data_IF_083896852004
#
_entry.id   IF_083896852004
#
_cell.length_a   1.000
_cell.length_b   1.000
_cell.length_c   1.000
_cell.angle_alpha   90.00
_cell.angle_beta   90.00
_cell.angle_gamma   90.00
#
_symmetry.space_group_name_H-M   'P 1'
#
loop_
_entity.id
_entity.type
_entity.pdbx_description
1 polymer ?
#
# COMPACT_ATOMS: atom_id res chain seq x y z
N UNK A 1 -4.01 -0.17 21.58
CA UNK A 1 -3.59 -1.42 21.39
C UNK A 1 -4.32 -1.50 19.92
N UNK A 2 -3.52 -1.21 18.37
CA UNK A 2 -4.53 -0.62 17.32
C UNK A 2 -5.76 -2.08 16.85
N UNK A 3 -6.77 -1.89 16.10
CA UNK A 3 -7.80 -2.65 15.92
C UNK A 3 -7.79 -3.41 15.02
N UNK A 4 -6.58 -3.78 14.43
CA UNK A 4 -6.25 -4.66 13.32
C UNK A 4 -5.32 -6.11 14.20
N UNK A 5 -4.55 -5.22 15.40
CA UNK A 5 -4.08 -5.85 16.11
C UNK A 5 -4.80 -7.31 16.95
N UNK A 6 -6.04 -5.91 17.89
CA UNK A 6 -6.99 -6.57 18.70
C UNK A 6 -7.86 -7.58 18.03
N UNK A 7 -8.20 -7.37 16.42
CA UNK A 7 -8.79 -7.88 15.71
C UNK A 7 -8.09 -9.67 15.12
N UNK A 8 -6.76 -9.27 15.10
CA UNK A 8 -6.26 -10.69 14.71
C UNK A 8 -5.85 -11.74 16.30
N UNK A 9 -5.41 -10.74 16.96
CA UNK A 9 -5.94 -11.78 18.67
C UNK A 9 -7.40 -12.16 19.01
N UNK A 10 -8.53 -12.25 18.11
CA UNK A 10 -9.59 -12.30 18.46
C UNK A 10 -9.79 -13.83 17.45
N UNK A 11 -9.20 -13.77 17.05
CA UNK A 11 -9.62 -15.11 15.77
C UNK A 11 -10.17 -14.07 14.27
N UNK A 12 -10.56 -12.99 14.58
CA UNK A 12 -10.77 -12.33 13.04
C UNK A 12 -9.95 -12.43 11.93
N UNK A 13 -10.38 -11.70 11.20
CA UNK A 13 -9.87 -11.76 9.38
C UNK A 13 -8.58 -10.55 9.32
N UNK A 14 -7.37 -10.82 9.64
CA UNK A 14 -6.56 -9.70 9.68
C UNK A 14 -6.01 -9.62 8.61
N UNK A 15 -4.68 -9.47 8.48
CA UNK A 15 -3.24 -9.36 7.04
C UNK A 15 -2.18 -8.75 7.93
N UNK A 16 -1.05 -9.30 7.16
CA UNK A 16 -0.12 -8.90 7.64
C UNK A 16 0.29 -7.17 7.44
N UNK A 17 -0.13 -7.16 6.46
CA UNK A 17 0.46 -5.92 6.15
C UNK A 17 -1.16 -4.39 6.73
N UNK A 18 -1.85 -5.40 6.69
CA UNK A 18 -2.83 -4.54 8.07
C UNK A 18 -2.21 -4.21 8.91
N UNK A 19 -1.18 -4.95 9.74
CA UNK A 19 -1.05 -4.73 10.91
C UNK A 19 0.47 -3.45 10.95
N UNK A 20 0.95 -3.80 9.40
CA UNK A 20 2.51 -3.03 9.49
C UNK A 20 1.72 -1.38 8.80
N UNK A 21 0.55 -1.17 8.88
CA UNK A 21 0.15 -0.22 8.70
C UNK A 21 -0.76 0.28 9.96
N UNK A 22 -1.72 -0.34 10.64
CA UNK A 22 -2.63 -0.01 11.74
C UNK A 22 -1.57 0.05 13.13
N UNK A 23 -0.56 1.00 12.81
CA UNK A 23 0.76 1.62 14.08
C UNK A 23 -0.08 2.81 14.87
N UNK A 24 -0.90 3.13 14.32
CA UNK A 24 -1.58 4.85 14.88
C UNK A 24 -1.52 4.90 16.49
N UNK A 25 -2.07 3.76 17.46
CA UNK A 25 -2.43 3.82 18.70
C UNK A 25 -1.16 3.00 19.45
N UNK A 26 0.08 3.09 18.46
CA UNK A 26 1.02 2.05 19.38
C UNK A 26 2.40 3.15 20.13
N UNK A 27 2.58 3.00 20.75
CA UNK A 27 4.02 3.71 21.57
C UNK A 27 5.00 2.97 22.07
N UNK A 28 6.08 3.33 21.47
CA UNK A 28 7.19 2.89 22.39
C UNK A 28 7.70 2.77 23.43
N UNK A 29 8.54 1.90 23.62
CA UNK A 29 8.96 1.68 25.52
C UNK A 29 9.47 2.95 25.43
N UNK A 30 10.10 3.67 25.14
CA UNK A 30 10.59 5.19 25.94
C UNK A 30 9.21 6.35 25.83
N UNK A 31 8.03 5.55 25.59
CA UNK A 31 6.49 6.63 25.47
C UNK A 31 6.32 7.42 24.29
N UNK A 32 7.00 7.04 23.04
CA UNK A 32 7.00 8.30 22.14
C UNK A 32 5.69 7.05 20.79
N UNK A 33 5.24 8.36 20.14
CA UNK A 33 4.46 7.27 19.48
C UNK A 33 4.81 6.81 18.03
N UNK A 34 4.77 5.35 17.65
CA UNK A 34 5.60 4.84 16.43
C UNK A 34 5.45 5.84 15.04
N UNK A 35 4.13 5.87 14.88
CA UNK A 35 3.59 6.81 13.47
C UNK A 35 3.92 7.86 13.97
N UNK A 36 4.29 8.96 14.77
CA UNK A 36 4.41 10.26 14.92
C UNK A 36 3.08 10.85 14.85
N UNK A 37 3.20 11.73 13.64
CA UNK A 37 1.91 12.67 13.57
C UNK A 37 0.83 11.69 12.79
N UNK A 38 0.53 10.64 12.49
CA UNK A 38 0.03 9.63 12.05
C UNK A 38 -0.97 9.45 13.04
N UNK A 39 -0.44 9.30 14.38
CA UNK A 39 -0.50 8.81 15.87
C UNK A 39 -1.81 9.90 15.77
N UNK A 40 -2.78 9.17 16.52
CA UNK A 40 -4.06 9.39 16.89
C UNK A 40 -3.60 10.39 18.39
N UNK A 41 -5.05 11.55 18.27
CA UNK A 41 -4.64 12.58 19.12
C UNK A 41 -5.10 11.59 20.35
N UNK A 42 -5.36 10.64 20.75
CA UNK A 42 -5.23 10.06 21.87
C UNK A 42 -3.96 9.38 22.16
N UNK A 43 -2.84 9.00 21.33
CA UNK A 43 -2.08 8.66 21.27
C UNK A 43 -0.51 9.66 21.84
N UNK A 44 -1.11 10.79 21.16
CA UNK A 44 -0.17 12.04 21.69
C UNK A 44 -0.95 12.79 22.58
N UNK A 45 -1.39 12.66 23.41
CA UNK A 45 -1.80 13.18 24.41
C UNK A 45 -0.79 13.06 25.65
N UNK A 46 -0.12 14.03 26.44
CA UNK A 46 0.60 14.13 27.03
C UNK A 46 2.16 13.70 26.41
N UNK A 47 2.77 13.65 25.26
CA UNK A 47 3.83 13.43 24.64
C UNK A 47 4.45 14.85 24.15
N UNK A 48 5.10 14.99 24.83
CA UNK A 48 6.34 16.18 24.34
C UNK A 48 6.75 16.67 23.22
N UNK A 49 6.33 17.65 22.33
CA UNK A 49 6.72 17.49 21.16
C UNK A 49 7.76 18.70 20.82
N UNK A 50 8.79 18.82 20.88
CA UNK A 50 10.01 19.90 21.12
C UNK A 50 9.98 20.33 19.22
N UNK A 51 9.55 21.74 18.80
CA UNK A 51 9.54 21.78 17.43
C UNK A 51 10.31 23.12 17.31
N UNK A 52 11.40 22.72 16.48
CA UNK A 52 12.28 24.02 15.76
C UNK A 52 11.89 24.57 14.80
N UNK A 53 12.86 25.60 13.87
CA UNK A 53 12.97 26.21 12.78
C UNK A 53 14.15 25.08 12.15
N UNK A 54 13.74 24.64 10.96
CA UNK A 54 15.12 23.91 10.22
C UNK A 54 16.31 24.13 9.54
N UNK A 55 17.71 24.23 10.29
CA UNK A 55 18.68 25.33 9.83
C UNK A 55 19.27 24.72 8.73
N UNK A 56 19.06 23.61 7.91
CA UNK A 56 19.70 23.06 6.83
C UNK A 56 19.17 24.18 5.80
N UNK A 57 20.20 24.04 4.49
CA UNK A 57 20.08 25.26 3.73
C UNK A 57 19.74 24.72 2.37
N UNK A 58 18.74 24.07 2.31
CA UNK A 58 17.94 23.43 1.60
C UNK A 58 16.38 23.91 1.51
N UNK A 59 15.65 23.61 0.69
CA UNK A 59 14.05 23.91 0.74
C UNK A 59 12.90 23.82 2.49
N UNK A 60 13.94 22.94 2.92
CA UNK A 60 13.28 23.19 4.66
C UNK A 60 13.90 24.32 5.73
N UNK A 61 14.96 25.24 4.97
CA UNK A 61 15.46 26.32 5.71
C UNK A 61 14.45 26.81 5.81
N UNK A 62 13.92 27.48 7.67
CA UNK A 62 13.04 27.85 7.75
C UNK A 62 11.69 27.73 8.43
N UNK A 63 11.56 26.59 8.04
CA UNK A 63 10.03 25.71 8.19
C UNK A 63 10.76 24.64 9.65
N UNK A 64 9.60 24.47 9.48
CA UNK A 64 9.37 23.67 11.47
C UNK A 64 9.72 22.07 11.51
N UNK A 65 10.60 21.85 12.43
CA UNK A 65 10.88 19.92 12.40
C UNK A 65 10.70 19.94 13.79
N UNK A 66 10.29 18.60 13.68
CA UNK A 66 10.10 17.63 15.14
C UNK A 66 11.82 17.19 15.41
N UNK A 67 11.88 17.98 16.50
CA UNK A 67 13.62 17.71 16.97
C UNK A 67 13.41 16.65 17.96
N UNK A 68 12.52 16.39 18.53
CA UNK A 68 12.11 15.43 19.31
C UNK A 68 12.35 13.97 18.63
N UNK A 69 11.47 13.89 17.77
CA UNK A 69 11.45 13.30 16.63
C UNK A 69 13.11 12.52 16.12
N UNK A 70 14.15 13.68 15.91
CA UNK A 70 15.39 13.63 15.82
C UNK A 70 16.10 13.29 16.57
N UNK A 71 15.84 13.25 17.95
CA UNK A 71 16.96 13.20 18.64
C UNK A 71 16.76 11.67 19.20
N UNK A 72 15.06 10.73 19.16
CA UNK A 72 15.02 9.54 19.03
C UNK A 72 15.40 8.75 17.90
N UNK A 73 15.50 9.21 16.45
CA UNK A 73 16.26 8.41 15.29
C UNK A 73 17.27 8.78 15.75
N UNK A 74 18.09 9.93 16.09
CA UNK A 74 19.51 10.22 16.00
C UNK A 74 20.08 8.48 17.28
N UNK A 75 19.64 8.72 18.63
CA UNK A 75 19.98 7.81 19.01
C UNK A 75 20.08 6.32 18.68
N UNK A 76 19.20 6.06 17.80
CA UNK A 76 18.86 4.33 17.53
C UNK A 76 19.71 4.64 16.18
N UNK A 77 19.75 4.99 15.59
CA UNK A 77 19.90 5.31 14.03
C UNK A 77 21.24 4.24 13.78
N UNK A 78 22.17 4.10 14.11
CA UNK A 78 23.30 3.41 13.74
C UNK A 78 22.94 1.63 13.83
N UNK A 79 22.15 1.23 14.86
CA UNK A 79 21.14 0.06 14.91
C UNK A 79 20.12 -0.58 14.20
N UNK A 80 19.59 0.38 13.75
CA UNK A 80 18.74 0.17 12.48
C UNK A 80 19.61 0.48 10.85
N UNK A 81 20.70 1.25 11.01
CA UNK A 81 21.63 1.14 9.86
C UNK A 81 22.09 -0.39 9.34
N UNK A 82 22.38 -0.77 10.80
CA UNK A 82 23.11 -2.07 11.23
C UNK A 82 22.21 -3.20 10.50
N UNK A 83 21.42 -3.25 10.96
CA UNK A 83 20.08 -4.24 10.06
C UNK A 83 19.47 -3.92 8.98
N UNK A 84 19.09 -3.11 8.30
CA UNK A 84 19.40 -2.59 6.93
C UNK A 84 20.19 -2.90 5.93
N UNK A 85 21.65 -2.44 6.44
CA UNK A 85 22.39 -3.09 5.73
C UNK A 85 22.80 -4.74 5.79
N UNK A 86 22.75 -4.98 6.93
CA UNK A 86 22.80 -6.50 6.89
C UNK A 86 21.47 -7.33 6.23
N UNK A 87 20.17 -6.35 6.18
CA UNK A 87 19.15 -7.50 5.04
C UNK A 87 19.57 -7.12 3.80
N UNK A 88 19.95 -5.73 3.28
CA UNK A 88 20.44 -5.82 2.11
C UNK A 88 21.97 -6.45 1.52
N UNK A 89 22.44 -6.96 2.19
CA UNK A 89 23.66 -7.53 1.98
C UNK A 89 23.16 -9.37 2.28
N UNK A 90 22.47 -9.57 2.78
CA UNK A 90 21.51 -10.90 2.48
C UNK A 90 20.88 -11.39 0.64
N UNK A 91 20.08 -9.74 0.76
CA UNK A 91 19.44 -9.83 -0.38
C UNK A 91 20.44 -9.81 -1.62
N UNK A 92 21.69 -9.27 -1.92
CA UNK A 92 22.72 -9.37 -2.94
C UNK A 92 22.78 -10.80 -2.64
N UNK A 93 23.39 -11.12 -1.85
CA UNK A 93 23.85 -12.76 -1.61
C UNK A 93 23.09 -13.67 -2.12
N UNK A 94 21.48 -13.29 -1.99
CA UNK A 94 20.31 -14.30 -2.93
C UNK A 94 20.17 -13.54 -4.42
N UNK A 95 21.48 -12.79 -4.90
CA UNK A 95 21.25 -12.41 -6.17
C UNK A 95 20.08 -11.25 -6.66
N UNK A 96 19.39 -10.51 -5.47
CA UNK A 96 18.33 -9.38 -5.47
C UNK A 96 18.86 -8.49 -5.28
N UNK A 97 19.53 -7.67 -6.67
CA UNK A 97 19.76 -6.12 -6.65
C UNK A 97 18.89 -5.47 -7.64
N UNK A 98 17.78 -5.73 -7.30
CA UNK A 98 16.70 -4.60 -8.40
C UNK A 98 16.33 -3.71 -7.41
N UNK A 99 15.04 -2.73 -7.92
CA UNK A 99 14.30 -2.29 -7.67
C UNK A 99 13.45 -2.25 -6.51
N UNK A 100 12.65 -3.77 -6.52
CA UNK A 100 11.78 -4.37 -5.74
C UNK A 100 12.59 -4.81 -4.63
N UNK A 101 13.93 -5.10 -4.72
CA UNK A 101 14.71 -5.52 -3.11
C UNK A 101 14.93 -4.39 -2.67
N UNK A 102 15.04 -3.30 -3.18
CA UNK A 102 15.19 -1.75 -2.59
C UNK A 102 14.12 -1.55 -1.67
N UNK A 103 12.84 -1.82 -2.48
CA UNK A 103 11.40 -1.63 -1.65
C UNK A 103 11.10 -2.41 -0.70
N UNK A 104 11.37 -4.05 -0.84
CA UNK A 104 11.87 -5.01 0.09
C UNK A 104 12.06 -4.52 1.68
N UNK A 105 13.77 -3.69 1.28
CA UNK A 105 14.36 -3.42 2.20
C UNK A 105 13.67 -2.18 2.85
N UNK A 106 12.87 -1.32 2.53
CA UNK A 106 11.99 -0.31 3.42
C UNK A 106 10.73 -1.01 4.02
N UNK A 107 9.98 -2.07 3.15
CA UNK A 107 9.41 -2.59 4.02
C UNK A 107 9.42 -3.62 4.89
N UNK A 108 10.65 -3.96 5.32
CA UNK A 108 11.23 -4.70 6.42
C UNK A 108 11.44 -3.71 7.81
N UNK A 109 11.64 -2.22 7.23
CA UNK A 109 11.79 -1.30 7.95
C UNK A 109 10.26 -1.54 8.60
N UNK A 110 9.34 -0.98 7.67
CA UNK A 110 8.10 -0.71 8.01
C UNK A 110 7.57 -1.96 8.82
N UNK A 111 7.95 -3.48 8.90
CA UNK A 111 7.63 -3.93 9.49
C UNK A 111 8.43 -5.00 11.13
N UNK A 112 9.12 -4.08 11.18
CA UNK A 112 10.07 -4.16 12.93
C UNK A 112 9.16 -4.12 13.77
N UNK A 113 8.08 -2.98 14.09
CA UNK A 113 6.97 -2.71 15.17
C UNK A 113 6.15 -4.60 14.96
N UNK A 114 5.71 -4.42 14.36
CA UNK A 114 4.99 -5.98 14.27
C UNK A 114 5.87 -6.95 14.52
N UNK A 115 7.26 -7.39 14.35
CA UNK A 115 8.37 -8.24 14.40
C UNK A 115 8.20 -8.08 15.92
N UNK A 116 8.64 -7.29 16.65
CA UNK A 116 9.13 -6.51 18.02
C UNK A 116 7.69 -6.97 18.57
N UNK A 117 6.61 -6.37 18.56
CA UNK A 117 5.43 -6.67 19.28
C UNK A 117 5.06 -8.50 19.42
N UNK A 118 5.01 -8.91 18.04
CA UNK A 118 4.77 -10.23 18.20
C UNK A 118 5.92 -11.43 18.58
N UNK A 119 7.24 -10.67 18.78
CA UNK A 119 7.85 -11.27 19.62
C UNK A 119 7.96 -11.22 21.21
N UNK A 120 7.40 -9.94 21.18
CA UNK A 120 7.60 -9.38 22.77
C UNK A 120 6.26 -9.82 23.42
N UNK A 121 4.92 -9.99 22.27
CA UNK A 121 3.78 -10.67 23.53
C UNK A 121 4.05 -11.80 23.88
N UNK A 122 5.29 -12.64 24.16
CA UNK A 122 5.52 -13.53 25.32
C UNK A 122 6.27 -12.96 26.68
N UNK A 123 6.74 -11.37 26.62
CA UNK A 123 7.80 -11.14 27.81
C UNK A 123 7.14 -9.82 27.99
N UNK A 124 7.00 -9.06 27.27
CA UNK A 124 6.17 -7.34 27.68
C UNK A 124 5.08 -7.22 28.16
N UNK A 125 4.49 -7.02 29.78
CA UNK A 125 3.70 -6.61 30.31
C UNK A 125 2.73 -5.62 30.22
N UNK A 126 3.40 -4.48 29.15
CA UNK A 126 2.92 -3.51 28.73
C UNK A 126 2.42 -2.93 27.58
N UNK A 127 2.53 -4.27 26.44
CA UNK A 127 2.09 -3.58 25.25
C UNK A 127 3.10 -2.67 24.10
N UNK A 128 4.56 -2.18 24.63
CA UNK A 128 5.24 -1.15 23.95
C UNK A 128 6.03 -1.89 23.14
N UNK A 129 6.01 -0.72 22.22
CA UNK A 129 7.38 -1.23 20.80
C UNK A 129 8.66 -0.98 21.19
N UNK A 130 9.78 -1.67 20.91
CA UNK A 130 11.01 -1.26 21.10
C UNK A 130 11.50 -0.02 20.15
N UNK A 131 12.31 0.57 20.96
CA UNK A 131 12.41 2.53 20.80
C UNK A 131 13.15 2.09 18.95
N UNK A 132 14.44 1.12 19.04
CA UNK A 132 15.03 0.47 17.69
C UNK A 132 13.78 0.15 16.59
N UNK A 133 12.85 -0.59 16.84
CA UNK A 133 11.63 -0.82 16.05
C UNK A 133 10.84 0.21 15.98
N UNK A 134 10.62 0.95 16.39
CA UNK A 134 9.55 2.45 15.86
C UNK A 134 10.67 3.45 15.17
N UNK A 135 12.14 3.39 15.50
CA UNK A 135 12.99 4.38 14.84
C UNK A 135 12.93 4.13 13.76
N UNK A 136 13.26 2.60 13.33
CA UNK A 136 13.03 1.58 11.98
C UNK A 136 11.92 2.02 11.40
N UNK A 137 10.62 1.75 11.82
CA UNK A 137 9.61 2.36 11.24
C UNK A 137 9.20 3.41 10.99
N UNK A 138 9.92 4.60 11.36
CA UNK A 138 9.61 5.92 11.18
C UNK A 138 10.51 6.55 10.17
N UNK A 139 11.62 5.55 9.77
CA UNK A 139 12.64 5.63 8.04
C UNK A 139 11.91 4.96 7.55
N UNK A 140 11.27 3.78 8.13
CA UNK A 140 11.00 3.74 6.78
C UNK A 140 9.59 3.83 6.41
N UNK A 141 8.82 4.87 6.93
CA UNK A 141 7.40 4.94 6.61
C UNK A 141 8.16 6.52 5.60
N UNK A 142 9.34 7.41 5.85
CA UNK A 142 10.01 8.43 5.29
C UNK A 142 9.85 8.41 4.07
N UNK A 143 11.02 6.78 3.39
CA UNK A 143 11.28 6.03 2.26
C UNK A 143 9.63 6.04 1.73
N UNK A 144 8.75 5.14 2.75
CA UNK A 144 7.92 4.46 1.62
C UNK A 144 6.57 5.75 0.92
N UNK A 145 6.92 7.13 1.64
CA UNK A 145 5.75 8.05 1.09
C UNK A 145 6.57 8.62 0.10
N UNK A 146 7.66 8.42 -0.20
CA UNK A 146 8.58 9.03 -1.96
C UNK A 146 8.40 7.50 -2.39
N UNK A 147 8.62 6.30 -1.88
CA UNK A 147 8.58 5.20 -2.89
C UNK A 147 6.99 4.58 -3.69
N UNK A 148 5.87 5.27 -3.12
CA UNK A 148 4.74 5.71 -3.67
C UNK A 148 4.86 5.52 -5.06
N UNK A 149 5.25 7.06 -4.91
CA UNK A 149 5.57 7.72 -6.31
C UNK A 149 6.26 7.14 -7.27
N UNK A 150 7.40 6.49 -6.41
CA UNK A 150 8.25 5.38 -7.80
C UNK A 150 7.14 4.02 -7.98
N UNK A 151 6.12 4.16 -7.06
CA UNK A 151 5.95 2.51 -7.57
C UNK A 151 5.03 2.97 -8.54
N UNK A 152 4.23 3.73 -8.40
CA UNK A 152 3.29 4.16 -10.09
C UNK A 152 4.14 4.52 -11.18
N UNK A 153 5.37 4.55 -11.38
CA UNK A 153 6.16 5.11 -12.23
C UNK A 153 6.71 3.35 -12.76
N UNK A 154 6.75 2.40 -11.91
CA UNK A 154 6.92 0.97 -12.18
C UNK A 154 5.96 0.33 -12.68
N UNK A 155 4.73 0.64 -11.90
CA UNK A 155 3.31 -0.08 -12.29
C UNK A 155 2.73 0.72 -13.83
N UNK A 156 3.40 1.45 -14.04
CA UNK A 156 3.28 2.27 -15.62
C UNK A 156 4.29 2.27 -16.31
N UNK A 157 5.22 1.13 -15.99
CA UNK A 157 6.21 0.71 -17.27
C UNK A 157 7.25 1.98 -17.78
N UNK A 158 7.62 3.04 -16.70
CA UNK A 158 8.19 4.02 -16.83
C UNK A 158 9.75 3.90 -16.00
N UNK A 159 10.80 5.03 -16.42
CA UNK A 159 12.14 4.50 -15.92
C UNK A 159 11.84 4.77 -14.57
N UNK A 160 12.81 4.02 -13.75
CA UNK A 160 12.91 4.34 -12.21
C UNK A 160 14.29 4.82 -11.64
N UNK A 161 14.28 5.67 -10.55
CA UNK A 161 15.59 6.60 -10.06
C UNK A 161 16.28 5.55 -9.25
N UNK A 162 16.82 4.56 -9.82
CA UNK A 162 17.40 3.33 -9.46
C UNK A 162 18.88 4.33 -9.02
N UNK A 163 19.15 3.88 -7.79
CA UNK A 163 20.79 4.44 -7.42
C UNK A 163 20.82 5.71 -6.80
N UNK A 164 21.72 5.79 -5.66
CA UNK A 164 21.10 7.02 -4.79
C UNK A 164 21.65 8.19 -4.98
N UNK A 165 22.70 8.21 -6.37
CA UNK A 165 22.22 10.40 -6.69
C UNK A 165 20.98 10.22 -7.38
N UNK A 166 20.31 9.39 -8.28
CA UNK A 166 18.62 9.96 -8.91
C UNK A 166 18.05 9.48 -7.69
N UNK A 167 17.93 8.48 -7.25
CA UNK A 167 16.89 8.57 -5.75
C UNK A 167 16.87 9.77 -5.12
N UNK A 168 18.20 10.69 -5.05
CA UNK A 168 18.11 11.71 -3.88
C UNK A 168 17.59 13.19 -4.72
N UNK A 169 17.92 13.09 -6.27
CA UNK A 169 17.60 13.87 -7.02
C UNK A 169 15.72 13.78 -7.25
N UNK A 170 15.57 12.71 -7.17
CA UNK A 170 13.95 12.69 -7.47
C UNK A 170 13.34 12.95 -6.18
N UNK A 171 14.09 12.65 -4.46
CA UNK A 171 12.98 13.19 -3.52
C UNK A 171 13.15 14.64 -3.21
N UNK A 172 14.19 15.63 -4.37
CA UNK A 172 14.29 16.94 -4.00
C UNK A 172 13.34 17.66 -5.16
N UNK A 173 12.95 17.00 -6.36
CA UNK A 173 12.08 17.25 -7.10
C UNK A 173 10.85 17.02 -6.60
N UNK A 174 10.31 15.88 -6.41
CA UNK A 174 8.97 15.98 -5.61
C UNK A 174 8.59 16.27 -4.35
N UNK A 175 9.71 17.70 -3.82
CA UNK A 175 9.76 18.12 -2.45
C UNK A 175 9.11 17.34 -1.28
N UNK A 176 9.96 16.05 -1.37
CA UNK A 176 9.42 14.64 -0.44
C UNK A 176 9.55 15.02 0.86
N UNK A 177 10.57 16.15 1.28
CA UNK A 177 10.99 16.38 2.32
C UNK A 177 10.12 17.58 3.34
N UNK A 178 9.19 17.99 2.77
CA UNK A 178 8.46 19.34 2.67
C UNK A 178 6.70 19.31 3.12
N UNK A 179 6.47 19.03 4.06
CA UNK A 179 5.67 18.44 4.70
C UNK A 179 4.72 19.97 4.44
N UNK A 180 3.39 19.43 5.07
CA UNK A 180 1.81 20.34 4.94
C UNK A 180 2.43 21.68 6.08
N UNK A 181 2.77 20.85 7.13
CA UNK A 181 3.26 21.47 8.20
C UNK A 181 4.17 21.74 8.91
N UNK A 182 5.05 20.02 8.49
CA UNK A 182 6.27 20.43 8.89
C UNK A 182 7.87 19.82 7.74
N UNK A 183 9.06 20.15 7.82
CA UNK A 183 9.88 19.34 6.95
C UNK A 183 10.57 17.80 7.86
N UNK A 184 10.90 16.99 7.09
CA UNK A 184 11.97 15.85 7.51
C UNK A 184 12.86 16.85 8.22
N UNK A 185 12.94 15.97 9.74
CA UNK A 185 14.05 16.87 10.63
C UNK A 185 15.69 15.85 9.93
N UNK A 186 15.55 15.11 9.58
CA UNK A 186 17.07 14.07 9.10
C UNK A 186 18.19 15.05 8.47
N UNK A 187 19.02 15.00 9.06
CA UNK A 187 20.18 15.76 8.69
C UNK A 187 20.40 15.33 6.40
N UNK A 188 20.62 16.12 5.74
CA UNK A 188 21.44 15.68 4.43
C UNK A 188 22.11 14.35 4.57
N UNK A 189 23.00 14.40 5.55
CA UNK A 189 24.12 13.39 5.73
C UNK A 189 23.43 12.22 6.02
N UNK A 190 22.48 12.06 6.87
CA UNK A 190 21.90 10.64 7.22
C UNK A 190 20.76 10.69 6.26
N UNK A 191 20.02 11.15 5.38
CA UNK A 191 19.38 10.84 4.24
C UNK A 191 20.25 10.03 3.21
N UNK A 192 21.48 10.72 3.00
CA UNK A 192 22.14 10.35 1.99
C UNK A 192 23.33 8.97 2.28
N UNK A 193 23.47 8.31 3.45
CA UNK A 193 23.81 7.34 4.34
C UNK A 193 22.56 6.40 4.43
N UNK A 194 21.38 6.57 4.49
CA UNK A 194 20.08 5.72 4.78
C UNK A 194 20.00 5.31 2.91
N UNK A 195 19.83 5.92 2.14
CA UNK A 195 20.14 5.60 0.36
C UNK A 195 21.07 5.03 -0.07
N UNK A 196 22.45 5.44 0.41
CA UNK A 196 23.75 4.56 -0.11
C UNK A 196 23.60 2.70 1.05
N UNK A 197 23.06 2.92 1.96
CA UNK A 197 22.89 1.65 2.66
C UNK A 197 21.77 0.64 1.74
N UNK A 198 20.79 1.29 1.47
CA UNK A 198 19.42 0.76 0.60
C UNK A 198 20.11 0.38 -0.78
N UNK A 199 20.80 1.06 -1.24
CA UNK A 199 21.37 0.60 -2.50
C UNK A 199 22.21 0.36 -2.91
N UNK A 200 23.52 0.54 -1.83
CA UNK A 200 24.32 0.11 -2.32
C UNK A 200 25.13 -1.05 -1.12
N UNK A 201 24.71 -1.21 -0.40
CA UNK A 201 24.47 -2.04 1.35
C UNK A 201 25.53 -1.64 1.85
N UNK A 202 26.76 -0.33 1.96
CA UNK A 202 27.61 -0.04 2.20
C UNK A 202 27.23 0.76 3.67
N UNK A 203 28.35 0.70 4.58
CA UNK A 203 29.15 0.07 4.55
C UNK A 203 29.22 -1.42 5.14
N UNK A 204 29.47 -2.43 5.02
CA UNK A 204 29.30 -4.05 5.05
C UNK A 204 29.93 -3.88 6.38
N UNK A 205 30.23 -3.64 7.26
CA UNK A 205 31.74 -3.81 8.65
C UNK A 205 30.16 -3.55 9.59
N UNK A 206 29.31 -2.26 8.90
CA UNK A 206 28.25 -2.34 9.95
C UNK A 206 27.64 -3.61 10.42
N UNK A 207 26.97 -3.98 9.43
CA UNK A 207 26.26 -5.47 9.19
C UNK A 207 26.88 -6.84 9.93
N UNK A 208 28.34 -6.49 10.07
CA UNK A 208 28.97 -7.94 10.52
C UNK A 208 27.98 -8.71 11.76
N UNK A 209 28.34 -9.86 11.98
CA UNK A 209 27.57 -10.58 12.98
C UNK A 209 26.17 -10.48 13.15
N UNK A 210 25.26 -9.87 12.56
CA UNK A 210 23.87 -9.52 11.95
C UNK A 210 23.06 -10.70 11.34
N UNK A 211 22.41 -11.64 11.26
CA UNK A 211 21.99 -12.62 10.75
C UNK A 211 20.39 -12.48 10.44
N UNK A 212 20.12 -12.25 8.90
CA UNK A 212 19.08 -12.38 8.88
C UNK A 212 18.44 -13.70 8.25
N UNK A 213 17.03 -14.17 9.25
CA UNK A 213 16.30 -15.23 8.32
C UNK A 213 15.87 -15.35 7.23
N UNK A 214 16.01 -16.07 6.39
CA UNK A 214 15.46 -16.20 5.13
C UNK A 214 13.91 -15.99 5.22
N UNK A 215 13.27 -16.67 6.34
CA UNK A 215 11.65 -16.23 6.54
C UNK A 215 11.47 -14.67 6.45
N UNK A 216 12.47 -14.28 6.90
CA UNK A 216 12.33 -12.13 6.83
C UNK A 216 12.34 -11.75 5.86
N UNK A 217 13.63 -12.58 4.86
CA UNK A 217 13.73 -11.68 3.40
C UNK A 217 12.05 -12.02 2.47
N UNK A 218 11.79 -13.52 2.86
CA UNK A 218 10.62 -13.79 2.20
C UNK A 218 9.32 -13.04 2.40
N UNK A 219 8.72 -12.84 3.77
CA UNK A 219 8.03 -11.92 4.26
C UNK A 219 7.95 -10.51 3.06
N UNK A 220 9.06 -9.79 3.86
CA UNK A 220 9.64 -8.80 3.22
C UNK A 220 9.40 -8.72 1.45
N UNK A 221 9.92 -9.52 1.15
CA UNK A 221 9.55 -9.73 -0.54
C UNK A 221 7.80 -9.81 -1.23
N UNK A 222 7.47 -11.00 -0.43
CA UNK A 222 6.06 -10.86 -0.33
C UNK A 222 5.11 -9.78 -0.53
N UNK A 223 5.47 -9.19 0.90
CA UNK A 223 4.70 -8.12 0.91
C UNK A 223 4.76 -7.07 0.16
N UNK A 224 6.20 -6.63 -0.71
CA UNK A 224 6.88 -5.55 -1.64
C UNK A 224 5.84 -6.41 -2.90
N UNK A 225 6.12 -7.49 -3.13
CA UNK A 225 4.53 -7.81 -4.53
C UNK A 225 3.15 -7.39 -3.87
N UNK A 226 2.86 -7.55 -2.92
CA UNK A 226 1.38 -7.10 -2.40
C UNK A 226 1.23 -5.61 -3.20
N UNK A 227 1.84 -4.67 -2.52
CA UNK A 227 2.22 -3.29 -2.30
C UNK A 227 1.75 -2.70 -3.91
N UNK A 228 2.79 -3.95 -4.81
CA UNK A 228 3.11 -3.56 -6.23
C UNK A 228 2.23 -3.94 -7.12
N UNK A 229 1.15 -4.71 -6.93
CA UNK A 229 0.18 -5.56 -7.34
C UNK A 229 -1.12 -4.74 -6.99
N UNK A 230 -0.98 -4.25 -5.56
CA UNK A 230 -1.99 -3.17 -5.28
C UNK A 230 -1.70 -1.55 -5.72
N UNK A 231 -0.80 -1.23 -5.85
CA UNK A 231 -0.44 -0.06 -7.20
C UNK A 231 -0.88 -0.29 -8.57
N UNK A 232 -1.08 -1.48 -8.93
CA UNK A 232 -1.63 -1.51 -10.66
C UNK A 232 -2.96 -1.37 -10.69
N UNK A 233 -3.54 -2.64 -9.59
CA UNK A 233 -4.94 -2.59 -9.48
C UNK A 233 -5.57 -0.82 -8.91
N UNK A 234 -4.50 0.02 -8.14
CA UNK A 234 -5.42 1.41 -7.68
C UNK A 234 -4.84 2.20 -9.02
N UNK A 235 -3.91 2.02 -9.70
CA UNK A 235 -3.52 3.13 -11.17
C UNK A 235 -5.03 2.43 -12.12
N UNK A 236 -5.19 0.92 -12.19
CA UNK A 236 -6.51 0.88 -12.87
C UNK A 236 -7.78 1.05 -12.81
N UNK A 237 -8.04 0.88 -11.41
CA UNK A 237 -9.18 1.78 -10.94
C UNK A 237 -9.32 2.95 -11.25
N UNK A 238 -8.44 4.09 -11.11
CA UNK A 238 -8.26 5.85 -11.63
C UNK A 238 -8.15 5.87 -12.89
N UNK A 239 -7.40 5.28 -13.74
CA UNK A 239 -8.18 5.28 -15.29
C UNK A 239 -9.56 4.72 -15.51
N UNK A 240 -10.02 3.74 -14.94
CA UNK A 240 -11.75 3.77 -15.33
C UNK A 240 -12.72 4.79 -14.74
N UNK A 241 -11.93 5.65 -13.69
CA UNK A 241 -12.73 6.72 -12.70
C UNK A 241 -12.38 7.91 -13.56
N UNK A 242 -10.93 8.28 -14.01
CA UNK A 242 -10.90 9.15 -15.03
C UNK A 242 -11.46 8.73 -16.22
N UNK A 243 -11.80 7.95 -17.01
CA UNK A 243 -12.65 8.05 -18.27
C UNK A 243 -14.34 8.37 -17.74
N UNK A 244 -14.83 7.79 -16.50
CA UNK A 244 -16.01 8.00 -16.21
C UNK A 244 -16.07 9.38 -16.13
N UNK A 245 -15.32 10.09 -14.84
CA UNK A 245 -15.42 11.34 -14.61
C UNK A 245 -15.31 12.84 -15.51
N UNK A 246 -14.01 12.27 -16.09
CA UNK A 246 -12.81 13.18 -17.17
C UNK A 246 -12.96 12.99 -18.39
N UNK A 247 -12.90 12.00 -18.89
CA UNK A 247 -12.85 11.22 -19.90
C UNK A 247 -14.27 11.51 -21.19
N UNK A 248 -14.08 10.54 -22.25
CA UNK A 248 -15.24 10.54 -23.08
C UNK A 248 -16.50 10.74 -22.56
N UNK A 249 -16.65 9.66 -21.30
CA UNK A 249 -17.39 9.02 -20.87
C UNK A 249 -18.52 10.00 -20.33
N UNK A 250 -17.69 10.95 -19.54
CA UNK A 250 -18.08 12.14 -18.79
C UNK A 250 -19.93 12.63 -19.42
N UNK A 251 -19.30 12.48 -20.91
CA UNK A 251 -20.88 12.97 -21.34
C UNK A 251 -22.02 12.65 -21.52
N UNK A 252 -22.03 11.10 -21.48
CA UNK A 252 -23.28 9.75 -21.42
C UNK A 252 -23.66 10.31 -20.21
N UNK A 253 -22.51 10.47 -18.77
CA UNK A 253 -23.21 10.35 -17.75
C UNK A 253 -24.17 10.76 -17.68
N UNK A 254 -25.59 10.76 -17.28
CA UNK A 254 -26.64 11.53 -16.39
C UNK A 254 -27.16 11.52 -15.29
N UNK A 255 -26.49 12.22 -13.71
CA UNK A 255 -27.40 11.71 -12.58
C UNK A 255 -28.57 12.26 -13.00
N UNK A 256 -29.39 11.61 -11.88
CA UNK A 256 -30.62 11.52 -12.00
C UNK A 256 -31.12 12.55 -10.43
N UNK A 257 -30.00 12.98 -10.44
CA UNK A 257 -29.96 13.90 -8.76
C UNK A 257 -29.20 15.07 -8.67
N UNK A 258 -29.37 16.13 -7.92
CA UNK A 258 -28.52 17.38 -7.81
C UNK A 258 -27.57 16.62 -6.71
N UNK A 259 -27.18 15.57 -6.10
CA UNK A 259 -26.34 15.49 -5.25
C UNK A 259 -24.91 14.61 -6.20
N UNK A 260 -25.53 13.92 -7.23
CA UNK A 260 -24.95 12.93 -7.56
C UNK A 260 -24.18 13.93 -9.09
N UNK A 261 -24.98 14.87 -9.61
CA UNK A 261 -24.78 15.63 -10.71
C UNK A 261 -23.51 16.73 -9.46
N UNK A 262 -23.29 17.02 -8.47
CA UNK A 262 -22.53 17.65 -7.66
C UNK A 262 -21.39 17.31 -7.41
N UNK A 263 -21.61 15.89 -6.94
CA UNK A 263 -20.27 15.35 -7.22
C UNK A 263 -19.10 14.81 -8.28
N UNK A 264 -20.46 14.29 -9.32
CA UNK A 264 -19.68 14.54 -11.04
C UNK A 264 -18.57 15.78 -11.12
N UNK A 265 -19.19 16.92 -11.07
CA UNK A 265 -18.58 18.13 -11.19
C UNK A 265 -17.33 18.44 -10.36
N UNK A 266 -17.43 17.52 -9.12
CA UNK A 266 -16.49 18.11 -8.12
C UNK A 266 -15.26 17.09 -8.21
N UNK A 267 -15.49 15.50 -9.08
CA UNK A 267 -15.07 14.39 -8.88
C UNK A 267 -14.22 15.48 -10.69
N UNK A 268 -14.28 15.99 -11.66
CA UNK A 268 -13.98 16.48 -12.64
C UNK A 268 -13.32 17.73 -12.20
N UNK A 269 -13.65 18.32 -11.72
CA UNK A 269 -12.64 20.07 -11.06
C UNK A 269 -11.41 19.07 -10.34
N UNK A 270 -11.39 18.09 -9.81
CA UNK A 270 -10.12 17.17 -9.17
C UNK A 270 -9.37 16.31 -10.15
N UNK A 271 -9.74 15.95 -11.33
CA UNK A 271 -9.04 15.36 -12.62
C UNK A 271 -7.65 15.56 -12.29
N UNK A 272 -6.73 14.84 -12.54
CA UNK A 272 -5.43 14.89 -12.96
C UNK A 272 -5.61 15.15 -14.24
N UNK A 273 -4.16 15.91 -14.66
CA UNK A 273 -4.27 16.38 -16.35
C UNK A 273 -4.24 15.08 -17.59
N UNK A 274 -3.52 14.05 -16.48
CA UNK A 274 -3.49 12.87 -17.63
C UNK A 274 -3.94 11.45 -16.85
N UNK A 275 -4.53 11.01 -17.74
CA UNK A 275 -5.19 9.26 -17.05
C UNK A 275 -3.99 8.70 -16.40
N UNK A 276 -3.69 8.08 -15.11
CA UNK A 276 -3.12 6.68 -14.90
C UNK A 276 -3.33 5.47 -15.77
N UNK A 277 -1.94 5.17 -16.50
CA UNK A 277 -1.84 3.79 -17.09
C UNK A 277 -1.28 2.57 -16.93
N UNK A 278 -1.51 2.04 -15.80
CA UNK A 278 -1.00 1.17 -15.37
C UNK A 278 -0.56 0.13 -17.01
N UNK A 279 0.70 -0.35 -16.78
CA UNK A 279 1.40 -1.33 -18.12
C UNK A 279 1.55 -2.44 -17.25
N UNK A 280 1.52 -3.48 -18.59
CA UNK A 280 1.59 -4.92 -18.29
C UNK A 280 3.36 -5.12 -17.71
N UNK A 281 4.06 -4.70 -18.40
CA UNK A 281 5.65 -4.50 -17.75
C UNK A 281 5.61 -4.52 -16.56
N UNK A 282 4.97 -3.38 -15.67
CA UNK A 282 4.60 -2.65 -14.60
C UNK A 282 4.47 -4.26 -13.51
N UNK A 283 4.38 -4.70 -14.18
CA UNK A 283 3.94 -6.14 -13.24
C UNK A 283 5.03 -7.20 -12.47
N UNK A 284 5.27 -7.05 -11.71
CA UNK A 284 6.57 -7.33 -10.57
C UNK A 284 6.96 -8.58 -11.06
N UNK A 285 8.34 -8.89 -11.27
CA UNK A 285 8.96 -10.32 -11.84
C UNK A 285 8.90 -11.34 -11.17
N UNK A 286 8.76 -11.26 -10.27
CA UNK A 286 8.79 -12.45 -9.08
C UNK A 286 7.65 -12.67 -8.98
N UNK A 287 6.36 -12.45 -9.00
CA UNK A 287 5.00 -12.72 -9.35
C UNK A 287 5.07 -14.46 -9.89
N UNK A 288 4.39 -14.85 -9.28
CA UNK A 288 4.23 -16.62 -9.76
C UNK A 288 3.68 -16.05 -11.45
N UNK A 289 4.05 -17.33 -12.49
CA UNK A 289 3.57 -17.43 -13.52
C UNK A 289 2.38 -17.14 -14.07
N UNK A 290 1.31 -17.82 -13.44
CA UNK A 290 -0.25 -17.91 -13.28
C UNK A 290 -0.69 -16.58 -13.38
N UNK A 291 -0.22 -16.20 -11.74
CA UNK A 291 -0.80 -14.61 -11.13
C UNK A 291 -0.38 -13.63 -12.36
N UNK A 292 0.61 -13.64 -13.04
CA UNK A 292 1.08 -12.76 -13.86
C UNK A 292 0.05 -12.81 -15.16
N UNK A 293 0.05 -13.95 -15.53
CA UNK A 293 -0.81 -13.93 -16.80
C UNK A 293 -2.13 -13.37 -16.40
N UNK A 294 -2.63 -13.99 -14.84
CA UNK A 294 -4.33 -13.45 -14.68
C UNK A 294 -4.19 -12.04 -14.58
N UNK A 295 -3.09 -11.53 -14.00
CA UNK A 295 -3.14 -9.49 -14.13
C UNK A 295 -2.35 -9.05 -15.80
N UNK A 296 -2.20 -9.98 -16.26
CA UNK A 296 -1.90 -9.17 -17.84
C UNK A 296 -3.38 -9.10 -18.29
N UNK A 297 -3.72 -10.06 -18.18
CA UNK A 297 -5.63 -10.22 -18.74
C UNK A 297 -6.23 -9.15 -18.66
N UNK A 298 -6.09 -8.83 -16.98
CA UNK A 298 -7.33 -8.22 -16.59
C UNK A 298 -6.80 -6.69 -16.80
N UNK A 299 -5.53 -6.09 -16.53
CA UNK A 299 -4.93 -5.25 -17.68
C UNK A 299 -5.17 -4.71 -18.95
N UNK A 300 -4.89 -5.30 -19.86
CA UNK A 300 -5.69 -5.35 -21.26
C UNK A 300 -7.29 -4.21 -21.52
N UNK A 301 -7.79 -5.00 -20.23
CA UNK A 301 -8.85 -4.98 -20.23
C UNK A 301 -10.25 -5.49 -21.35
N UNK A 302 -9.43 -6.42 -21.91
CA UNK A 302 -10.23 -7.75 -22.49
C UNK A 302 -11.06 -8.67 -21.76
N UNK A 303 -12.70 -8.84 -21.80
CA UNK A 303 -13.42 -9.54 -20.82
C UNK A 303 -13.32 -11.04 -21.30
N UNK A 304 -12.92 -11.97 -20.32
CA UNK A 304 -12.19 -13.04 -20.69
C UNK A 304 -13.76 -13.92 -20.80
N UNK A 305 -14.85 -13.42 -20.59
CA UNK A 305 -16.09 -14.29 -20.71
C UNK A 305 -17.52 -13.65 -21.15
N UNK A 306 -17.64 -14.15 -22.01
CA UNK A 306 -19.02 -13.62 -22.88
C UNK A 306 -20.44 -13.49 -21.70
N UNK A 307 -20.14 -14.63 -20.79
CA UNK A 307 -21.49 -14.44 -19.10
C UNK A 307 -21.63 -13.39 -18.40
N UNK A 308 -19.95 -12.36 -18.48
CA UNK A 308 -19.72 -11.50 -17.38
C UNK A 308 -20.46 -10.32 -18.13
N UNK A 309 -20.46 -10.06 -19.31
CA UNK A 309 -20.92 -9.19 -20.22
C UNK A 309 -22.53 -9.53 -19.96
N UNK A 310 -22.89 -10.50 -20.36
CA UNK A 310 -24.34 -10.81 -20.85
C UNK A 310 -25.11 -10.57 -19.17
N UNK A 311 -24.58 -10.74 -18.15
CA UNK A 311 -25.24 -10.23 -16.95
C UNK A 311 -25.07 -9.10 -16.63
N UNK A 312 -23.98 -8.27 -16.55
CA UNK A 312 -23.94 -7.19 -16.45
C UNK A 312 -24.92 -6.28 -18.01
N UNK A 313 -25.01 -6.96 -18.96
CA UNK A 313 -26.44 -6.53 -19.68
C UNK A 313 -27.61 -6.92 -18.97
N UNK A 314 -27.82 -7.64 -18.01
CA UNK A 314 -29.29 -8.20 -17.51
C UNK A 314 -29.52 -7.11 -16.39
N UNK A 315 -28.22 -6.63 -15.61
CA UNK A 315 -28.14 -6.18 -14.49
C UNK A 315 -28.76 -4.82 -15.01
N UNK A 316 -28.38 -3.73 -16.66
CA UNK A 316 -28.36 -2.67 -16.50
C UNK A 316 -29.82 -2.42 -17.03
N UNK A 317 -30.33 -3.56 -17.49
CA UNK A 317 -32.12 -3.47 -18.13
C UNK A 317 -33.12 -3.68 -17.30
N UNK A 318 -32.73 -4.37 -15.43
CA UNK A 318 -33.43 -4.10 -14.62
C UNK A 318 -33.79 -2.96 -13.79
N UNK A 319 -33.30 -1.98 -13.77
CA UNK A 319 -33.78 -0.43 -13.40
C UNK A 319 -33.47 0.34 -12.47
N UNK A 320 -34.05 1.12 -11.61
CA UNK A 320 -33.69 2.72 -11.87
C UNK A 320 -32.38 3.22 -11.96
N UNK A 321 -31.15 2.93 -12.83
CA UNK A 321 -30.03 3.37 -12.37
C UNK A 321 -29.95 5.12 -12.18
N UNK A 322 -29.48 5.17 -10.87
CA UNK A 322 -29.23 6.79 -10.24
C UNK A 322 -28.37 7.34 -11.25
N UNK A 323 -27.59 6.92 -12.14
CA UNK A 323 -26.97 7.58 -12.87
C UNK A 323 -27.24 6.77 -14.39
N UNK A 324 -28.01 7.37 -15.14
CA UNK A 324 -28.26 7.01 -16.79
C UNK A 324 -26.71 7.27 -17.54
N UNK A 325 -26.90 6.29 -18.17
CA UNK A 325 -25.91 6.40 -19.53
C UNK A 325 -26.38 6.50 -20.72
N UNK A 326 -26.27 7.31 -21.41
CA UNK A 326 -26.50 7.79 -23.00
C UNK A 326 -25.83 6.95 -24.24
N UNK A 327 -24.38 6.72 -24.12
CA UNK A 327 -23.57 6.18 -24.67
C UNK A 327 -23.89 4.86 -25.42
N UNK A 328 -23.18 3.72 -25.88
CA UNK A 328 -23.68 2.82 -26.42
C UNK A 328 -23.36 1.70 -25.51
N UNK A 329 -24.30 1.02 -25.02
CA UNK A 329 -24.81 -0.03 -23.87
C UNK A 329 -24.20 -1.20 -23.78
N UNK A 330 -23.72 -1.67 -25.55
CA UNK A 330 -22.17 -2.52 -25.30
C UNK A 330 -21.36 -2.43 -24.76
N UNK A 331 -21.03 -1.22 -25.46
CA UNK A 331 -19.46 -0.88 -24.77
C UNK A 331 -19.38 -0.97 -23.78
N UNK A 332 -20.43 -0.02 -22.44
CA UNK A 332 -20.87 0.02 -21.00
C UNK A 332 -20.42 -1.31 -20.71
N UNK A 333 -21.62 -1.78 -20.95
CA UNK A 333 -21.26 -3.43 -20.74
C UNK A 333 -20.13 -4.37 -20.62
N UNK A 334 -18.79 -4.29 -21.55
CA UNK A 334 -17.53 -4.73 -21.78
C UNK A 334 -16.95 -4.27 -20.71
N UNK A 335 -17.10 -2.96 -20.78
CA UNK A 335 -16.44 -1.99 -19.66
C UNK A 335 -16.40 -2.64 -18.15
N UNK A 336 -17.84 -2.50 -17.81
CA UNK A 336 -17.98 -2.97 -16.30
C UNK A 336 -17.85 -4.43 -16.26
N UNK A 337 -17.83 -5.44 -17.22
CA UNK A 337 -17.41 -6.72 -17.11
C UNK A 337 -15.75 -6.94 -17.19
N UNK A 338 -15.05 -6.13 -18.07
CA UNK A 338 -13.80 -6.25 -17.56
C UNK A 338 -12.81 -6.13 -16.38
N UNK A 339 -13.93 -4.79 -15.54
CA UNK A 339 -13.39 -3.62 -14.35
C UNK A 339 -13.82 -5.01 -13.29
N UNK A 340 -14.89 -5.21 -13.58
CA UNK A 340 -15.03 -6.80 -12.61
C UNK A 340 -14.80 -7.91 -12.38
N UNK A 341 -14.12 -8.05 -13.57
CA UNK A 341 -12.91 -9.14 -14.28
C UNK A 341 -11.24 -8.88 -13.48
N UNK A 342 -11.16 -7.78 -13.76
CA UNK A 342 -10.24 -7.29 -12.98
C UNK A 342 -9.95 -7.11 -10.97
N UNK A 343 -11.04 -6.28 -10.85
CA UNK A 343 -11.21 -6.51 -9.39
C UNK A 343 -10.66 -7.80 -8.66
N UNK A 344 -11.46 -8.76 -9.26
CA UNK A 344 -11.69 -9.78 -8.59
C UNK A 344 -10.26 -11.17 -8.96
N UNK A 345 -9.38 -10.69 -9.95
CA UNK A 345 -8.41 -11.03 -10.19
C UNK A 345 -7.14 -10.77 -9.60
N UNK A 346 -7.11 -9.05 -8.88
CA UNK A 346 -6.09 -8.16 -8.32
C UNK A 346 -6.85 -8.92 -7.07
N UNK A 347 -7.76 -8.76 -7.05
CA UNK A 347 -7.90 -9.48 -5.31
C UNK A 347 -7.64 -10.94 -4.92
N UNK A 348 -8.08 -11.99 -5.86
CA UNK A 348 -7.77 -13.35 -5.93
C UNK A 348 -5.85 -13.20 -5.84
N UNK A 349 -5.17 -12.83 -6.42
CA UNK A 349 -3.56 -12.96 -6.22
C UNK A 349 -3.06 -11.90 -4.85
N UNK A 350 -3.75 -10.93 -4.72
CA UNK A 350 -3.53 -10.50 -3.50
C UNK A 350 -3.90 -11.56 -1.99
N UNK A 351 -4.66 -11.81 -2.22
CA UNK A 351 -5.24 -12.93 -1.14
C UNK A 351 -3.96 -13.97 -1.23
N UNK A 352 -4.35 -15.13 -2.19
CA UNK A 352 -2.75 -16.14 -2.26
C UNK A 352 -0.98 -15.00 -1.79
N UNK A 353 -0.80 -14.25 -2.02
CA UNK A 353 0.66 -13.54 -1.28
C UNK A 353 0.14 -13.59 -0.10
N UNK A 354 -0.89 -13.21 0.38
CA UNK A 354 -0.98 -13.29 1.76
C UNK A 354 -1.12 -14.44 2.69
N UNK A 355 -1.41 -15.75 2.05
CA UNK A 355 -1.65 -16.81 2.54
C UNK A 355 0.02 -17.23 2.77
N UNK A 356 0.67 -16.96 1.52
CA UNK A 356 2.28 -17.17 1.72
C UNK A 356 2.94 -16.22 2.63
N UNK A 357 2.54 -14.82 2.89
CA UNK A 357 3.33 -14.11 4.06
C UNK A 357 2.80 -14.47 4.70
N UNK A 358 1.92 -15.03 5.55
CA UNK A 358 1.18 -15.89 6.42
C UNK A 358 2.15 -17.36 6.97
N UNK A 359 2.49 -18.25 5.81
CA UNK A 359 3.39 -19.29 6.17
C UNK A 359 4.45 -19.02 6.12
N UNK A 360 5.30 -17.84 5.35
CA UNK A 360 6.89 -17.10 5.64
C UNK A 360 6.64 -16.98 7.01
N UNK A 361 5.76 -16.02 7.46
CA UNK A 361 5.96 -15.34 8.95
C UNK A 361 6.04 -16.31 9.84
N UNK A 362 5.05 -17.68 9.93
CA UNK A 362 5.59 -18.58 10.91
C UNK A 362 6.65 -19.42 11.12
N UNK A 363 7.79 -19.40 9.89
CA UNK A 363 8.82 -19.36 9.75
C UNK A 363 9.56 -18.90 10.76
N UNK A 364 9.03 -17.41 10.85
CA UNK A 364 10.35 -16.65 11.95
C UNK A 364 10.06 -17.16 13.36
N UNK A 365 11.68 -17.01 13.85
CA UNK A 365 11.93 -16.98 15.57
C UNK A 365 10.61 -16.69 16.40
N UNK A 366 9.84 -16.61 16.91
CA UNK A 366 9.18 -16.20 17.73
C UNK A 366 8.02 -15.96 17.44
N UNK A 367 7.69 -16.56 16.16
CA UNK A 367 6.22 -16.11 15.47
C UNK A 367 5.17 -16.78 15.72
N UNK A 368 5.44 -18.05 16.97
CA UNK A 368 4.39 -18.55 17.55
C UNK A 368 3.74 -17.97 18.59
N UNK A 369 2.70 -16.80 17.78
CA UNK A 369 2.18 -16.14 19.49
C UNK A 369 1.04 -16.80 19.56
N UNK A 370 0.70 -16.68 20.78
CA UNK A 370 -0.94 -17.45 21.74
C UNK A 370 -1.89 -16.04 21.17
N UNK A 371 -3.02 -17.18 20.40
CA UNK A 371 -4.01 -16.34 20.21
C UNK A 371 -4.42 -15.98 18.40
N UNK A 372 -3.31 -15.84 17.84
CA UNK A 372 -2.98 -15.69 16.17
C UNK A 372 -3.45 -16.91 15.59
N UNK A 373 -4.91 -17.09 15.23
CA UNK A 373 -5.15 -18.22 14.41
C UNK A 373 -4.59 -17.84 13.15
N UNK A 374 -3.74 -19.06 12.60
CA UNK A 374 -3.28 -18.85 11.43
C UNK A 374 -4.47 -19.07 10.02
N UNK A 375 -5.33 -19.72 10.02
CA UNK A 375 -6.72 -20.30 9.17
C UNK A 375 -7.76 -18.83 9.55
N UNK A 376 -7.66 -17.91 10.31
CA UNK A 376 -8.69 -17.04 10.50
C UNK A 376 -8.26 -15.80 8.91
N UNK A 377 -9.74 -15.84 8.77
CA UNK A 377 -9.76 -14.90 7.41
C UNK A 377 -9.00 -13.92 7.13
N UNK A 378 -9.20 -13.65 5.63
CA UNK A 378 -8.36 -12.14 4.85
C UNK A 378 -9.44 -10.93 4.67
N UNK A 379 -7.79 -10.11 5.31
CA UNK A 379 -8.67 -8.56 4.97
C UNK A 379 -7.57 -7.86 4.54
N UNK A 380 -7.29 -7.62 3.34
CA UNK A 380 -6.00 -6.71 2.43
C UNK A 380 -5.73 -5.49 3.45
N UNK A 381 -6.26 -4.94 4.07
CA UNK A 381 -6.25 -3.59 4.48
C UNK A 381 -6.11 -2.46 3.01
N UNK A 382 -6.96 -1.76 3.71
CA UNK A 382 -7.30 -0.46 2.55
C UNK A 382 -5.50 0.21 2.10
N UNK A 383 -4.74 -0.21 2.54
CA UNK A 383 -3.17 0.33 2.14
C UNK A 383 -2.58 -0.81 0.77
N UNK A 384 -3.00 -1.92 0.85
CA UNK A 384 -2.68 -2.73 -0.18
C UNK A 384 -3.25 -3.24 -1.31
N UNK A 385 -4.87 -2.63 -0.96
CA UNK A 385 -6.25 -2.88 -1.84
C UNK A 385 -7.09 -1.61 -2.11
N UNK A 386 -6.11 -0.51 -2.28
CA UNK A 386 -7.15 0.85 -2.21
C UNK A 386 -8.95 0.79 -2.28
N UNK A 387 -10.17 1.60 -1.30
CA UNK A 387 -11.00 1.47 -2.08
C UNK A 387 -11.39 1.98 -2.87
N UNK A 388 -12.05 1.24 -3.73
CA UNK A 388 -12.53 1.65 -5.69
C UNK A 388 -12.76 2.95 -5.68
N UNK A 389 -12.41 3.78 -6.43
CA UNK A 389 -13.20 5.20 -6.91
C UNK A 389 -13.98 4.66 -7.88
N UNK A 390 -13.79 4.06 -8.99
CA UNK A 390 -14.80 3.58 -9.79
C UNK A 390 -15.87 3.23 -9.71
N UNK A 391 -15.81 1.95 -8.75
CA UNK A 391 -16.69 1.17 -8.70
C UNK A 391 -17.93 1.60 -8.58
N UNK A 392 -17.96 3.17 -7.16
CA UNK A 392 -19.04 3.18 -7.03
C UNK A 392 -20.09 3.80 -7.70
N UNK A 393 -19.44 4.78 -9.16
CA UNK A 393 -20.09 4.82 -10.62
C UNK A 393 -20.87 3.75 -10.82
N UNK A 394 -20.27 2.44 -11.74
CA UNK A 394 -21.07 1.17 -11.78
C UNK A 394 -21.78 1.12 -11.11
N UNK A 395 -21.78 0.95 -10.16
CA UNK A 395 -22.87 0.68 -8.82
C UNK A 395 -24.00 1.38 -9.14
N UNK A 396 -23.75 2.50 -9.45
CA UNK A 396 -24.86 4.03 -9.55
C UNK A 396 -25.59 3.81 -10.93
N UNK A 397 -24.73 3.34 -11.45
CA UNK A 397 -25.51 3.03 -13.61
C UNK A 397 -25.69 1.63 -13.29
N UNK A 398 -25.48 0.38 -12.69
CA UNK A 398 -26.08 -0.65 -12.56
C UNK A 398 -27.49 -0.93 -11.71
N UNK A 399 -27.40 0.04 -10.71
CA UNK A 399 -28.42 -0.14 -9.42
C UNK A 399 -28.25 -1.13 -8.95
N UNK A 400 -26.92 -1.51 -8.46
CA UNK A 400 -26.84 -2.72 -7.49
C UNK A 400 -25.30 -2.02 -6.69
N UNK A 401 -25.37 -2.96 -6.01
CA UNK A 401 -24.22 -3.12 -5.11
C UNK A 401 -23.15 -4.44 -5.07
N UNK A 402 -21.87 -3.92 -4.90
CA UNK A 402 -21.20 -5.17 -4.95
C UNK A 402 -21.25 -5.85 -3.53
N UNK A 403 -20.93 -7.45 -3.79
CA UNK A 403 -20.66 -7.70 -2.42
C UNK A 403 -19.26 -7.83 -1.89
N UNK A 404 -18.86 -8.79 -0.60
CA UNK A 404 -17.52 -8.43 -0.22
C UNK A 404 -17.22 -9.30 -1.11
N UNK A 405 -17.57 -10.35 -2.20
CA UNK A 405 -17.02 -11.27 -3.13
C UNK A 405 -16.42 -10.66 -4.50
N UNK A 406 -17.36 -9.54 -4.57
CA UNK A 406 -16.52 -8.67 -6.09
C UNK A 406 -18.18 -9.19 -7.01
N UNK A 407 -19.33 -9.79 -6.61
CA UNK A 407 -20.33 -9.78 -7.27
C UNK A 407 -21.10 -8.42 -7.05
N UNK A 408 -21.80 -8.24 -7.94
CA UNK A 408 -23.09 -7.35 -7.83
C UNK A 408 -24.47 -7.88 -7.89
N UNK A 409 -25.07 -7.09 -6.55
CA UNK A 409 -26.01 -8.09 -6.65
C UNK A 409 -27.55 -7.39 -6.99
N UNK A 410 -28.08 -7.92 -7.79
CA UNK A 410 -29.87 -7.22 -8.24
C UNK A 410 -30.62 -7.92 -6.84
N UNK A 411 -31.29 -6.89 -6.49
CA UNK A 411 -32.70 -6.84 -4.90
C UNK A 411 -34.01 -7.71 -5.85
N UNK A 412 -34.43 -7.61 -7.53
CA UNK A 412 -35.07 -8.11 -8.29
C UNK A 412 -35.18 -9.27 -8.74
N UNK A 413 -33.80 -9.90 -8.46
CA UNK A 413 -33.87 -11.72 -9.73
C UNK A 413 -33.24 -12.15 -8.67
N UNK A 414 -32.69 -12.21 -7.37
CA UNK A 414 -31.99 -12.79 -6.77
C UNK A 414 -31.01 -13.32 -7.22
N UNK A 415 -30.28 -12.52 -8.65
CA UNK A 415 -29.10 -12.84 -9.68
C UNK A 415 -27.47 -12.73 -8.50
N UNK A 416 -27.11 -14.01 -8.30
CA UNK A 416 -25.84 -13.66 -8.10
C UNK A 416 -25.22 -13.54 -9.63
N UNK A 417 -24.24 -12.89 -9.80
CA UNK A 417 -23.47 -12.86 -11.18
C UNK A 417 -22.55 -14.27 -10.57
N UNK A 418 -22.41 -15.19 -10.37
CA UNK A 418 -21.60 -16.40 -10.28
C UNK A 418 -20.15 -16.29 -11.44
N UNK A 419 -19.14 -15.58 -10.61
CA UNK A 419 -17.52 -15.86 -11.95
C UNK A 419 -16.92 -17.60 -11.01
N UNK A 420 -16.75 -18.40 -11.85
CA UNK A 420 -16.82 -19.87 -11.58
C UNK A 420 -15.23 -20.13 -11.02
N UNK A 421 -15.11 -20.25 -9.97
CA UNK A 421 -13.84 -21.24 -9.83
C UNK A 421 -12.80 -20.43 -9.05
#
# INVERSE_FOLDING_TARGET
MSKSYINALAGRPWSLSELVFDLDDCIDDEGRPVSERRATMATRAGVEMDMRVCPYSDKRNGQWMNVSALSQVSTHYNEVMASLLAFRLAQKAAGEDDWMAVQAAVVDLLLQPVLSRLQLGQQASNGRIDAQAAVAHKLGAGFFGILRSVNDRYASGQDLPFGVESFLDFVERRDALVGVTEVCAGSPQMIRRACVGLFDAEPAAQAEGIHIPAARLTVARLLTLQVAVGTCWRLLDEQHWFRLCCGSERTFLQPMNTHLRQRLDFEHRSCPLVSPEPSEQGLPAGLMAEHRIVLQRALAGKPVDQTDVSRVAELLAEGPAVVRYAGDPQQLQQQIAAYLLAWRSFRAVLFDLEQQIRIAFWQLPGAAVDGLDANAGFNPGRMIFANPKALPWYECMVGCRMDNDGYLYGSSTGLRVPVRG
#
